data_IF_398864349633
#
_entry.id   IF_398864349633
#
_cell.length_a   1.000
_cell.length_b   1.000
_cell.length_c   1.000
_cell.angle_alpha   90.00
_cell.angle_beta   90.00
_cell.angle_gamma   90.00
#
_symmetry.space_group_name_H-M   'P 1'
#
loop_
_entity.id
_entity.type
_entity.pdbx_description
1 polymer ?
#
# COMPACT_ATOMS: atom_id res chain seq x y z
N UNK A 1 15.95 14.70 -5.02
CA UNK A 1 17.09 13.59 -5.96
C UNK A 1 18.04 13.75 -6.64
N UNK A 2 18.63 14.65 -7.05
CA UNK A 2 20.25 14.36 -7.09
C UNK A 2 21.07 13.60 -6.30
N UNK A 3 20.98 13.60 -5.11
CA UNK A 3 21.98 12.77 -4.03
C UNK A 3 21.26 11.13 -4.25
N UNK A 4 20.41 10.71 -4.26
CA UNK A 4 19.69 9.70 -4.97
C UNK A 4 20.34 9.32 -6.38
N UNK A 5 20.35 9.66 -7.12
CA UNK A 5 21.17 9.54 -8.25
C UNK A 5 22.35 9.86 -8.40
N UNK A 6 23.35 10.35 -7.39
CA UNK A 6 24.74 10.28 -7.06
C UNK A 6 24.71 8.93 -6.26
N UNK A 7 23.83 8.50 -5.60
CA UNK A 7 24.02 7.27 -4.52
C UNK A 7 23.97 6.10 -5.55
N UNK A 8 23.33 6.39 -6.47
CA UNK A 8 22.86 4.66 -7.95
C UNK A 8 24.18 4.98 -8.92
N UNK A 9 24.63 6.27 -8.75
CA UNK A 9 25.86 6.08 -9.50
C UNK A 9 27.41 5.88 -9.20
N UNK A 10 27.50 5.81 -7.71
CA UNK A 10 28.56 5.74 -6.59
C UNK A 10 28.20 4.17 -6.21
N UNK A 11 26.99 3.12 -6.56
CA UNK A 11 26.66 1.74 -6.88
C UNK A 11 26.31 1.50 -4.98
N UNK A 12 26.19 3.06 -3.88
CA UNK A 12 25.53 2.35 -2.44
C UNK A 12 24.01 2.28 -2.88
N UNK A 13 23.47 2.61 -3.61
CA UNK A 13 22.07 2.34 -3.91
C UNK A 13 21.63 1.35 -5.45
N UNK A 14 21.04 0.33 -5.40
CA UNK A 14 20.13 0.17 -6.67
C UNK A 14 19.25 0.57 -7.39
N UNK A 15 18.44 0.56 -6.21
CA UNK A 15 16.84 1.05 -6.83
C UNK A 15 16.37 2.36 -6.21
N UNK A 16 15.16 3.20 -6.41
CA UNK A 16 15.43 4.30 -6.27
C UNK A 16 13.51 4.09 -6.24
N UNK A 17 12.53 3.95 -5.14
CA UNK A 17 11.49 4.16 -5.32
C UNK A 17 10.56 5.31 -4.68
N UNK A 18 8.88 5.38 -4.32
CA UNK A 18 8.71 6.46 -3.33
C UNK A 18 7.66 5.81 -3.05
N UNK A 19 6.95 6.54 -1.90
CA UNK A 19 5.87 6.13 -0.73
C UNK A 19 5.31 7.08 -0.59
N UNK A 20 3.81 6.78 -0.16
CA UNK A 20 2.96 7.57 0.64
C UNK A 20 1.41 6.54 0.74
N UNK A 21 0.11 7.47 1.64
CA UNK A 21 -0.33 6.55 1.76
C UNK A 21 -2.33 7.56 1.89
N UNK A 22 -1.64 8.74 1.61
CA UNK A 22 -2.52 10.45 2.05
C UNK A 22 -3.42 10.04 0.90
N UNK A 23 -3.35 10.05 -0.33
CA UNK A 23 -4.25 9.85 -1.92
C UNK A 23 -3.46 9.55 -2.70
N UNK A 24 -4.00 8.73 -3.54
CA UNK A 24 -3.91 7.84 -5.02
C UNK A 24 -3.45 8.63 -5.79
N UNK A 25 -3.98 10.31 -5.87
CA UNK A 25 -3.85 11.22 -6.57
C UNK A 25 -2.22 11.78 -6.74
N UNK A 26 -1.56 12.02 -5.40
CA UNK A 26 -0.42 12.28 -4.87
C UNK A 26 0.43 11.11 -5.66
N UNK A 27 0.36 9.93 -5.78
CA UNK A 27 1.40 9.03 -6.62
C UNK A 27 1.09 9.37 -7.86
N UNK A 28 0.04 9.56 -8.74
CA UNK A 28 -0.21 9.73 -9.82
C UNK A 28 0.83 10.86 -10.37
N UNK A 29 0.46 12.02 -9.29
CA UNK A 29 1.34 13.42 -9.88
C UNK A 29 2.46 12.96 -9.54
N UNK A 30 3.01 12.50 -9.06
CA UNK A 30 4.66 12.09 -8.31
C UNK A 30 5.10 11.39 -9.44
N UNK A 31 4.56 10.56 -10.31
CA UNK A 31 4.71 9.58 -11.44
C UNK A 31 4.95 10.56 -13.03
N UNK A 32 3.56 11.65 -12.96
CA UNK A 32 3.72 12.88 -13.92
C UNK A 32 4.79 13.74 -13.97
N UNK A 33 5.54 13.78 -12.76
CA UNK A 33 6.28 14.92 -12.24
C UNK A 33 7.53 14.20 -12.78
N UNK A 34 8.16 12.77 -12.95
CA UNK A 34 8.77 12.11 -12.99
C UNK A 34 9.43 11.74 -14.01
N UNK A 35 7.85 11.55 -14.98
CA UNK A 35 8.25 11.58 -16.76
C UNK A 35 8.50 12.77 -17.30
N UNK A 36 7.91 14.26 -16.77
CA UNK A 36 8.25 15.10 -17.09
C UNK A 36 10.14 15.72 -17.03
N UNK A 37 10.51 14.94 -15.81
CA UNK A 37 11.77 15.32 -15.90
C UNK A 37 12.89 14.12 -16.23
N UNK A 38 12.26 13.08 -16.82
CA UNK A 38 12.61 12.02 -17.67
C UNK A 38 13.38 10.75 -16.10
N UNK A 39 12.92 10.91 -15.57
CA UNK A 39 12.94 9.90 -14.68
C UNK A 39 12.22 8.72 -14.27
N UNK A 40 12.15 7.77 -14.37
CA UNK A 40 11.21 6.77 -14.04
C UNK A 40 11.66 5.96 -12.41
N UNK A 41 10.66 5.52 -11.27
CA UNK A 41 11.29 5.07 -10.64
C UNK A 41 11.21 3.46 -10.42
N UNK A 42 11.96 2.67 -10.02
CA UNK A 42 11.41 0.95 -9.85
C UNK A 42 11.00 0.77 -8.74
N UNK A 43 10.25 1.18 -8.31
CA UNK A 43 9.12 0.82 -6.97
C UNK A 43 7.99 1.86 -6.68
N UNK A 44 7.01 1.57 -6.15
CA UNK A 44 6.42 2.24 -5.52
C UNK A 44 5.20 1.54 -4.30
N UNK A 45 5.37 2.51 -2.73
CA UNK A 45 5.06 2.14 -2.02
C UNK A 45 3.25 2.58 -1.52
N UNK A 46 2.39 1.78 -1.63
CA UNK A 46 1.25 2.61 -1.16
C UNK A 46 0.11 1.44 -0.16
N UNK A 47 -0.51 1.88 0.67
CA UNK A 47 -1.72 0.99 1.09
C UNK A 47 -2.39 0.32 0.14
N UNK A 48 -2.04 -1.14 0.62
CA UNK A 48 -3.37 -2.01 -0.46
C UNK A 48 -3.59 -3.11 0.60
N UNK A 49 -5.33 -3.27 0.67
CA UNK A 49 -5.74 -3.60 1.81
C UNK A 49 -7.20 -3.82 1.09
N UNK A 50 -8.21 -4.34 1.84
CA UNK A 50 -9.59 -5.01 1.43
C UNK A 50 -10.24 -3.63 1.74
N UNK A 51 -10.02 -2.54 2.79
CA UNK A 51 -10.78 -1.36 2.89
C UNK A 51 -10.49 -0.29 1.71
N UNK A 52 -9.33 -0.47 1.21
CA UNK A 52 -8.63 0.45 0.09
C UNK A 52 -9.63 0.13 -1.16
N UNK A 53 -9.89 -0.90 -1.62
CA UNK A 53 -10.95 -1.02 -2.79
C UNK A 53 -12.11 -0.14 -2.99
N UNK A 54 -12.70 0.21 -1.58
CA UNK A 54 -13.72 1.51 -1.51
C UNK A 54 -13.74 2.70 -1.41
N UNK A 55 -12.79 2.98 -0.95
CA UNK A 55 -12.35 4.36 -0.77
C UNK A 55 -10.95 5.26 -0.46
N UNK A 56 -10.98 5.98 -1.79
CA UNK A 56 -9.95 6.48 -2.34
C UNK A 56 -8.43 5.32 -3.05
N UNK A 57 -9.44 4.96 -3.94
CA UNK A 57 -8.38 3.77 -3.82
C UNK A 57 -7.21 3.58 -4.11
N UNK A 58 -6.34 2.71 -4.04
CA UNK A 58 -4.60 2.98 -4.69
C UNK A 58 -4.60 1.92 -5.70
N UNK A 59 -5.43 0.50 -5.32
CA UNK A 59 -5.20 -0.48 -5.44
C UNK A 59 -6.11 0.10 -7.25
N UNK A 60 -7.06 0.52 -7.05
CA UNK A 60 -7.79 1.05 -8.85
C UNK A 60 -7.62 2.12 -9.47
N UNK A 61 -6.20 3.07 -9.18
CA UNK A 61 -6.12 4.23 -9.40
C UNK A 61 -4.67 4.28 -9.94
N UNK A 62 -3.87 3.47 -9.14
CA UNK A 62 -2.47 3.57 -8.91
C UNK A 62 -1.63 2.24 -9.69
N UNK A 63 -2.49 0.97 -9.03
CA UNK A 63 -1.61 -0.07 -9.45
C UNK A 63 -1.73 -0.39 -10.70
N UNK A 64 -2.95 -0.19 -11.85
CA UNK A 64 -2.72 -0.09 -13.17
C UNK A 64 -1.51 0.16 -13.86
N UNK A 65 -1.06 1.68 -13.41
CA UNK A 65 -0.51 2.49 -14.05
C UNK A 65 0.78 2.13 -13.50
N UNK A 66 1.23 1.79 -12.38
CA UNK A 66 2.89 1.06 -11.99
C UNK A 66 3.26 -0.34 -12.63
N UNK A 67 2.14 -0.89 -13.04
CA UNK A 67 2.01 -2.67 -13.74
C UNK A 67 2.63 -2.32 -15.29
N UNK A 68 1.18 -1.25 -16.00
CA UNK A 68 1.73 -0.56 -17.30
C UNK A 68 3.09 -0.26 -17.33
N UNK A 69 3.57 0.87 -16.68
CA UNK A 69 5.05 1.18 -16.37
C UNK A 69 6.11 0.10 -16.20
N UNK A 70 5.71 -0.86 -15.67
CA UNK A 70 6.78 -2.15 -15.16
C UNK A 70 7.62 -1.32 -13.83
N UNK A 71 6.90 -0.46 -13.04
CA UNK A 71 7.29 -0.36 -11.99
C UNK A 71 6.70 -1.39 -10.86
N UNK A 72 8.20 -1.83 -9.88
CA UNK A 72 7.25 -2.38 -8.41
C UNK A 72 6.14 -2.00 -7.67
N UNK A 73 5.21 -2.59 -7.73
CA UNK A 73 4.32 -2.54 -6.42
C UNK A 73 4.65 -2.97 -5.14
N UNK A 74 4.76 -1.71 -4.30
CA UNK A 74 5.29 -2.49 -2.92
C UNK A 74 3.70 -2.54 -1.94
N UNK A 75 2.81 -3.75 -1.97
CA UNK A 75 1.69 -2.91 -0.89
C UNK A 75 2.03 -3.00 0.82
N UNK A 76 1.53 -1.78 1.24
CA UNK A 76 1.89 -2.12 2.57
C UNK A 76 0.64 -1.62 3.21
N UNK A 77 0.49 -1.77 5.01
CA UNK A 77 -0.44 -1.81 5.59
C UNK A 77 -1.89 -2.66 5.18
N UNK A 78 -1.65 -3.79 4.83
CA UNK A 78 -2.61 -4.68 5.05
C UNK A 78 -3.69 -4.90 5.59
N UNK A 79 -3.12 -4.79 7.37
CA UNK A 79 -4.01 -4.50 8.09
C UNK A 79 -4.51 -3.74 8.51
N UNK A 80 -4.29 -2.33 8.00
CA UNK A 80 -4.52 -1.18 8.21
C UNK A 80 -4.11 -0.56 9.57
N UNK A 81 -2.98 -1.10 10.23
CA UNK A 81 -2.31 -0.89 11.45
C UNK A 81 -3.22 -1.89 12.50
N UNK A 82 -3.93 -2.83 11.83
CA UNK A 82 -5.48 -3.30 12.74
C UNK A 82 -6.45 -2.80 12.84
N UNK A 83 -6.49 -1.97 12.37
CA UNK A 83 -8.00 -1.33 11.97
C UNK A 83 -8.85 -1.96 11.38
N UNK A 84 -8.42 -2.60 10.54
CA UNK A 84 -9.48 -3.43 9.26
C UNK A 84 -10.02 -4.69 10.92
N UNK A 85 -9.78 -4.95 11.33
CA UNK A 85 -9.77 -5.98 12.61
C UNK A 85 -11.21 -5.97 13.81
N UNK A 86 -11.07 -4.24 13.84
CA UNK A 86 -12.14 -3.94 15.05
C UNK A 86 -13.44 -4.10 14.50
N UNK A 87 -13.74 -4.28 13.07
CA UNK A 87 -15.04 -4.16 12.30
C UNK A 87 -15.32 -5.93 12.35
N UNK A 88 -14.11 -6.39 12.69
CA UNK A 88 -14.39 -8.03 12.74
C UNK A 88 -15.49 -8.69 11.13
N UNK A 89 -15.27 -7.78 10.20
CA UNK A 89 -15.90 -8.01 8.49
C UNK A 89 -14.63 -9.28 8.19
N UNK A 90 -13.35 -9.32 8.32
CA UNK A 90 -12.28 -10.48 7.87
C UNK A 90 -11.47 -10.86 9.05
N UNK A 91 -10.91 -12.15 9.06
CA UNK A 91 -9.87 -12.44 10.31
C UNK A 91 -8.27 -11.41 9.16
N UNK A 92 -7.41 -11.64 10.50
CA UNK A 92 -6.09 -11.04 9.41
C UNK A 92 -5.07 -11.89 8.83
N UNK A 93 -5.70 -13.35 8.66
CA UNK A 93 -5.42 -14.12 7.84
C UNK A 93 -6.00 -13.78 6.00
N UNK A 94 -7.08 -13.51 6.41
CA UNK A 94 -8.43 -12.99 4.76
C UNK A 94 -7.59 -12.17 4.15
N UNK A 95 -7.56 -10.51 5.31
CA UNK A 95 -7.07 -9.55 5.28
C UNK A 95 -5.41 -9.75 4.12
N UNK A 96 -4.56 -10.71 4.67
CA UNK A 96 -3.21 -10.69 4.25
C UNK A 96 -3.41 -11.75 3.10
N UNK A 97 -4.12 -12.25 2.76
CA UNK A 97 -4.38 -13.20 1.59
C UNK A 97 -5.19 -12.42 0.34
N UNK A 98 -6.18 -11.77 0.53
CA UNK A 98 -6.54 -10.37 -0.23
C UNK A 98 -5.16 -9.69 -0.43
N UNK A 99 -4.33 -9.19 0.00
CA UNK A 99 -3.50 -8.61 0.00
C UNK A 99 -2.28 -9.29 -1.06
N UNK A 100 -2.12 -10.34 -0.54
CA UNK A 100 -0.95 -11.19 -1.30
C UNK A 100 -1.96 -11.98 -2.41
N UNK A 101 -3.46 -11.80 -3.14
CA UNK A 101 -3.90 -11.73 -4.07
C UNK A 101 -3.40 -10.33 -5.07
N UNK A 102 -3.34 -9.37 -4.91
CA UNK A 102 -3.21 -8.59 -5.58
C UNK A 102 -1.87 -8.40 -6.64
N UNK A 103 -1.58 -8.05 -7.52
CA UNK A 103 -0.71 -7.81 -8.35
C UNK A 103 0.49 -7.16 -8.13
N UNK A 104 0.95 -7.60 -6.29
CA UNK A 104 2.58 -6.77 -6.00
C UNK A 104 2.95 -7.86 -5.90
N UNK A 105 4.67 -7.16 -5.95
CA UNK A 105 5.84 -7.46 -5.86
C UNK A 105 6.11 -7.97 -4.38
N UNK A 106 5.70 -6.99 -3.53
CA UNK A 106 5.91 -7.23 -1.96
C UNK A 106 4.63 -7.02 -1.05
N UNK A 107 4.35 -7.82 -0.34
CA UNK A 107 3.44 -7.36 0.91
C UNK A 107 4.11 -7.42 2.26
N UNK A 108 3.58 -5.69 2.74
CA UNK A 108 4.46 -5.61 3.38
C UNK A 108 3.44 -5.49 4.98
N UNK A 109 3.91 -6.26 6.03
CA UNK A 109 3.07 -6.18 6.95
C UNK A 109 3.79 -6.10 8.44
N UNK A 110 3.51 -5.25 9.59
CA UNK A 110 3.88 -5.48 10.55
C UNK A 110 3.84 -6.48 11.32
N UNK A 111 5.10 -6.61 11.82
CA UNK A 111 5.40 -8.21 12.97
C UNK A 111 6.27 -7.41 14.39
N UNK A 112 5.46 -7.13 15.04
CA UNK A 112 5.95 -6.67 16.66
C UNK A 112 6.02 -8.03 17.78
N UNK A 113 5.56 -9.07 16.95
CA UNK A 113 5.48 -10.23 18.17
C UNK A 113 5.99 -11.40 17.45
N UNK A 114 6.28 -12.44 18.28
CA UNK A 114 6.37 -13.56 18.00
C UNK A 114 5.07 -14.32 16.86
N UNK A 115 3.64 -14.07 18.14
CA UNK A 115 2.10 -14.41 17.40
C UNK A 115 2.14 -13.61 16.42
N UNK A 116 2.47 -12.90 15.92
CA UNK A 116 1.96 -11.61 14.77
C UNK A 116 3.31 -12.62 13.67
N UNK A 117 4.19 -12.90 13.83
CA UNK A 117 5.57 -13.42 12.38
C UNK A 117 4.45 -14.44 12.34
N UNK A 118 4.29 -15.51 13.22
CA UNK A 118 3.82 -16.77 12.79
C UNK A 118 2.57 -16.52 12.32
N UNK A 119 1.53 -15.49 12.16
CA UNK A 119 0.48 -15.24 11.84
C UNK A 119 0.31 -14.83 10.06
N UNK A 120 1.77 -13.75 10.06
CA UNK A 120 2.22 -14.11 8.67
C UNK A 120 2.88 -15.40 7.94
N UNK A 121 3.45 -15.91 8.71
CA UNK A 121 4.11 -17.15 8.08
C UNK A 121 3.39 -18.14 8.04
N UNK A 122 1.61 -18.43 8.62
CA UNK A 122 0.39 -19.03 8.41
C UNK A 122 -0.20 -18.59 7.22
N UNK A 123 -0.27 -17.18 7.29
CA UNK A 123 -0.90 -16.43 5.71
C UNK A 123 -0.39 -17.03 4.42
N UNK A 124 1.37 -16.65 4.25
CA UNK A 124 2.09 -17.34 3.31
C UNK A 124 2.31 -19.02 3.07
N UNK A 125 2.17 -19.86 3.54
CA UNK A 125 1.77 -20.90 3.92
C UNK A 125 0.93 -21.94 3.08
N UNK A 126 -0.83 -21.27 3.76
CA UNK A 126 -2.00 -21.14 3.59
C UNK A 126 -2.68 -20.43 2.24
N UNK A 127 -1.72 -19.88 1.63
CA UNK A 127 -2.66 -18.39 0.90
C UNK A 127 -2.39 -19.45 -0.42
N UNK A 128 -3.78 -19.38 -1.27
CA UNK A 128 -3.99 -19.71 -2.47
C UNK A 128 -4.63 -18.73 -3.23
N UNK A 129 -4.30 -18.70 -4.73
CA UNK A 129 -4.93 -17.81 -5.07
C UNK A 129 -6.38 -17.70 -5.04
N UNK A 130 -7.20 -16.33 -4.48
CA UNK A 130 -8.55 -15.93 -4.62
C UNK A 130 -9.19 -16.12 -5.75
N UNK A 131 -10.38 -16.84 -6.16
CA UNK A 131 -11.32 -17.00 -7.08
C UNK A 131 -11.58 -15.44 -6.96
N UNK A 132 -12.32 -14.77 -8.05
CA UNK A 132 -13.10 -13.80 -8.22
C UNK A 132 -14.46 -13.54 -7.17
N UNK A 133 -15.00 -15.12 -6.91
CA UNK A 133 -16.39 -14.76 -5.89
C UNK A 133 -15.71 -15.10 -5.10
N UNK A 134 -14.60 -15.42 -4.29
CA UNK A 134 -14.09 -15.08 -2.98
C UNK A 134 -13.53 -13.60 -2.40
N UNK A 135 -13.30 -13.61 -3.53
CA UNK A 135 -12.41 -11.25 -3.54
C UNK A 135 -13.98 -10.54 -3.51
N UNK A 136 -14.81 -11.12 -4.47
CA UNK A 136 -16.31 -10.34 -4.29
C UNK A 136 -16.76 -10.44 -3.16
N UNK A 137 -16.90 -11.38 -2.24
CA UNK A 137 -17.25 -11.61 -0.71
C UNK A 137 -16.93 -11.01 -0.06
N UNK A 138 -15.02 -10.77 0.27
CA UNK A 138 -14.41 -9.82 0.95
C UNK A 138 -14.90 -8.70 0.71
N UNK A 139 -14.91 -7.82 -0.51
CA UNK A 139 -15.21 -6.72 -0.59
C UNK A 139 -16.83 -6.49 -0.12
N UNK A 140 -17.88 -7.44 -0.34
CA UNK A 140 -19.10 -7.31 0.14
C UNK A 140 -19.04 -7.04 1.33
N UNK A 141 -18.47 -7.81 2.35
CA UNK A 141 -18.31 -8.06 4.14
C UNK A 141 -17.84 -6.55 4.22
N UNK A 142 -16.82 -6.01 3.66
CA UNK A 142 -16.10 -4.65 3.75
C UNK A 142 -16.83 -3.41 3.36
N UNK A 143 -17.77 -3.22 2.49
CA UNK A 143 -18.20 -1.92 1.70
C UNK A 143 -18.57 -0.99 2.30
N UNK A 144 -19.63 -1.71 3.72
CA UNK A 144 -20.17 -0.49 4.64
C UNK A 144 -19.03 0.13 5.53
N UNK A 145 -18.57 -0.70 5.88
CA UNK A 145 -17.42 -0.17 6.90
C UNK A 145 -16.30 0.88 6.04
N UNK A 146 -15.71 0.24 5.26
CA UNK A 146 -14.76 1.20 4.30
C UNK A 146 -15.58 2.59 3.59
N UNK A 147 -16.70 2.49 3.46
CA UNK A 147 -17.39 4.08 2.71
C UNK A 147 -16.66 5.15 3.06
N UNK A 148 -16.28 5.35 4.42
CA UNK A 148 -15.88 6.45 5.01
C UNK A 148 -14.26 7.08 4.65
N UNK A 149 -13.59 5.68 5.27
CA UNK A 149 -12.49 5.55 5.21
C UNK A 149 -12.04 5.81 6.32
N UNK A 150 -13.02 5.39 7.74
CA UNK A 150 -12.88 5.23 9.29
C UNK A 150 -11.98 4.26 9.14
N UNK A 151 -11.62 3.66 8.76
CA UNK A 151 -10.08 2.37 9.10
C UNK A 151 -9.29 2.66 8.73
N UNK A 152 -9.25 3.53 7.55
CA UNK A 152 -7.89 3.90 6.65
C UNK A 152 -7.22 5.35 7.52
N UNK A 153 -7.39 5.80 8.39
CA UNK A 153 -7.10 6.78 9.51
C UNK A 153 -6.38 7.72 8.48
N UNK A 154 -4.92 7.14 8.26
CA UNK A 154 -3.60 7.63 7.33
C UNK A 154 -4.05 8.51 6.04
N UNK A 155 -5.61 7.87 5.26
CA UNK A 155 -6.52 8.76 4.23
C UNK A 155 -7.05 9.73 4.92
N UNK A 156 -7.63 10.04 6.16
CA UNK A 156 -8.81 10.77 6.25
C UNK A 156 -8.29 11.66 7.64
N UNK A 157 -7.17 11.62 8.36
CA UNK A 157 -6.96 12.37 9.11
C UNK A 157 -5.43 12.96 9.08
N UNK A 158 -5.02 14.14 9.33
CA UNK A 158 -3.88 14.69 9.64
C UNK A 158 -2.41 14.07 10.25
N UNK A 159 -3.46 12.82 10.97
CA UNK A 159 -2.38 12.60 12.27
C UNK A 159 -0.98 11.80 11.81
N UNK A 160 -1.11 11.34 10.61
CA UNK A 160 0.11 10.55 9.86
C UNK A 160 0.94 11.36 8.68
N UNK A 161 0.27 12.93 9.11
CA UNK A 161 0.51 13.70 7.82
C UNK A 161 2.36 14.33 8.49
N UNK A 162 3.74 14.60 8.41
CA UNK A 162 4.31 14.64 9.35
C UNK A 162 5.00 15.69 8.61
N UNK A 163 5.01 15.97 7.26
CA UNK A 163 5.30 17.47 6.77
C UNK A 163 4.40 18.51 7.00
N UNK A 164 2.57 18.07 7.09
CA UNK A 164 1.80 19.16 7.74
C UNK A 164 2.24 19.13 8.92
N UNK A 165 2.95 18.67 10.19
CA UNK A 165 2.95 18.67 11.20
C UNK A 165 4.22 19.54 11.49
N UNK A 166 4.86 19.18 10.59
CA UNK A 166 6.68 19.62 10.28
C UNK A 166 6.79 20.47 9.17
N UNK A 167 6.16 21.73 8.78
CA UNK A 167 6.55 22.25 7.22
C UNK A 167 8.07 22.88 7.40
N UNK A 168 8.87 23.29 8.56
CA UNK A 168 9.98 23.42 8.54
C UNK A 168 11.38 22.05 7.66
N UNK A 169 10.67 21.22 7.71
CA UNK A 169 11.10 19.91 7.22
C UNK A 169 11.17 19.93 5.67
N UNK A 170 10.34 20.45 4.93
CA UNK A 170 10.13 21.12 3.41
C UNK A 170 11.67 22.06 3.21
N UNK A 171 11.66 22.39 3.78
CA UNK A 171 12.63 23.96 3.59
C UNK A 171 11.77 25.06 3.23
#
# INVERSE_FOLDING_TARGET
>A
MEALLEARKAGKIRYIGFTGHKDPLVHLRTLEVAEQHHFRFDAAQMPLNVMDAHFRSFQQKVVPVLLKEGIGVLGMKPLASGAILQTKALTAIECLHYALNLPTSVVITGMDSMRILDQALEAVRTFKPLSQEQVGAFLARTAQAAASGKYERFKTTPAFDATARHPEWIG
#
